data_IF_832331968580
#
_entry.id   IF_832331968580
#
_cell.length_a   1.000
_cell.length_b   1.000
_cell.length_c   1.000
_cell.angle_alpha   90.00
_cell.angle_beta   90.00
_cell.angle_gamma   90.00
#
_symmetry.space_group_name_H-M   'P 1'
#
loop_
_entity.id
_entity.type
_entity.pdbx_description
1 polymer ?
#
# COMPACT_ATOMS: atom_id res chain seq x y z
N UNK A 1 -56.88 -12.26 27.91
CA UNK A 1 -55.07 -12.73 27.29
C UNK A 1 -55.30 -12.74 25.90
N UNK A 2 -56.35 -12.61 25.06
CA UNK A 2 -57.31 -12.23 23.65
C UNK A 2 -56.68 -10.36 23.77
N UNK A 3 -57.05 -9.53 24.80
CA UNK A 3 -57.05 -8.33 24.15
C UNK A 3 -56.34 -7.75 24.43
N UNK A 4 -54.89 -8.20 25.12
CA UNK A 4 -53.54 -8.13 24.73
C UNK A 4 -52.89 -8.17 24.08
N UNK A 5 -53.51 -9.29 23.09
CA UNK A 5 -53.07 -9.53 21.70
C UNK A 5 -53.16 -8.08 20.87
N UNK A 6 -54.27 -8.28 21.07
CA UNK A 6 -54.71 -7.36 19.96
C UNK A 6 -54.43 -5.98 20.47
N UNK A 7 -54.34 -5.89 21.46
CA UNK A 7 -53.34 -3.95 21.45
C UNK A 7 -51.91 -3.76 20.81
N UNK A 8 -51.17 -5.30 21.02
CA UNK A 8 -50.16 -5.38 20.59
C UNK A 8 -49.88 -5.27 18.89
N UNK A 9 -50.74 -5.81 18.66
CA UNK A 9 -51.13 -6.09 16.75
C UNK A 9 -51.51 -4.71 16.34
N UNK A 10 -52.18 -3.63 17.07
CA UNK A 10 -52.51 -2.06 16.76
C UNK A 10 -51.22 -1.84 17.23
N UNK A 11 -50.13 -1.65 18.40
CA UNK A 11 -49.07 -0.72 18.52
C UNK A 11 -47.97 -1.22 17.32
N UNK A 12 -47.75 -2.76 16.93
CA UNK A 12 -46.78 -3.00 15.83
C UNK A 12 -47.27 -1.94 14.18
N UNK A 13 -48.69 -2.03 13.96
CA UNK A 13 -49.01 -1.72 13.24
C UNK A 13 -49.22 0.12 12.79
N UNK A 14 -48.70 0.56 14.04
CA UNK A 14 -48.31 2.12 14.62
C UNK A 14 -46.84 2.96 14.47
N UNK A 15 -45.98 1.71 14.39
CA UNK A 15 -44.74 1.72 14.52
C UNK A 15 -44.46 3.20 13.39
N UNK A 16 -43.74 3.66 13.01
CA UNK A 16 -43.40 4.35 11.54
C UNK A 16 -42.40 3.24 11.50
N UNK A 17 -42.46 3.03 10.10
CA UNK A 17 -41.06 2.38 9.25
C UNK A 17 -40.30 3.25 9.31
N UNK A 18 -39.42 3.27 10.17
CA UNK A 18 -38.11 4.77 9.79
C UNK A 18 -37.34 3.64 8.55
N UNK A 19 -36.91 4.39 7.35
CA UNK A 19 -36.26 4.25 6.42
C UNK A 19 -35.28 3.59 7.04
N UNK A 20 -34.48 2.40 6.19
CA UNK A 20 -33.37 2.00 6.62
C UNK A 20 -32.06 2.76 6.38
N UNK A 21 -31.14 3.65 7.39
CA UNK A 21 -30.18 4.23 6.92
C UNK A 21 -29.76 3.78 5.59
N UNK A 22 -29.37 4.12 4.33
CA UNK A 22 -28.82 4.17 3.05
C UNK A 22 -27.65 3.57 3.82
N UNK A 23 -27.31 2.24 3.34
CA UNK A 23 -25.85 1.92 3.88
C UNK A 23 -24.93 1.86 3.27
N UNK A 24 -23.46 1.32 3.57
CA UNK A 24 -22.35 2.03 2.66
C UNK A 24 -22.63 1.37 1.24
N UNK A 25 -22.93 2.95 0.61
CA UNK A 25 -22.60 2.73 -1.16
C UNK A 25 -21.32 2.84 -1.58
N UNK A 26 -21.08 1.77 -2.31
CA UNK A 26 -19.68 1.85 -2.83
C UNK A 26 -20.21 2.61 -3.97
N UNK A 27 -18.70 4.09 -4.03
CA UNK A 27 -18.78 4.53 -5.62
C UNK A 27 -18.63 4.02 -6.40
N UNK A 28 -20.03 4.52 -7.29
CA UNK A 28 -19.48 3.45 -9.38
C UNK A 28 -18.91 4.77 -9.83
N UNK A 29 -17.67 4.34 -11.08
CA UNK A 29 -17.46 5.42 -11.64
C UNK A 29 -18.70 6.58 -12.58
N UNK A 30 -18.24 7.47 -12.02
CA UNK A 30 -19.30 8.43 -12.65
C UNK A 30 -19.59 8.89 -13.85
N UNK A 31 -18.47 8.53 -15.07
CA UNK A 31 -18.52 8.46 -16.10
C UNK A 31 -17.35 9.89 -16.59
N UNK A 32 -17.15 10.93 -15.22
CA UNK A 32 -16.02 12.11 -15.59
C UNK A 32 -14.83 11.39 -15.79
N UNK A 33 -13.91 11.96 -16.66
CA UNK A 33 -12.79 11.98 -16.95
C UNK A 33 -12.31 13.15 -15.58
N UNK A 34 -11.10 12.56 -14.86
CA UNK A 34 -10.19 12.96 -13.92
C UNK A 34 -8.86 13.07 -13.70
N UNK A 35 -8.57 11.47 -14.96
CA UNK A 35 -7.17 11.10 -14.90
C UNK A 35 -6.32 12.57 -16.23
N UNK A 36 -5.60 12.81 -16.04
CA UNK A 36 -4.41 14.10 -16.39
C UNK A 36 -3.67 12.79 -18.01
N UNK A 37 -3.96 13.37 -19.19
CA UNK A 37 -2.85 12.83 -19.74
C UNK A 37 -1.71 13.92 -19.20
N UNK A 38 -0.52 13.70 -18.86
CA UNK A 38 0.50 14.57 -18.65
C UNK A 38 1.89 14.71 -19.80
N UNK A 39 1.69 15.94 -20.08
CA UNK A 39 2.86 16.38 -21.07
C UNK A 39 3.90 17.19 -20.82
N UNK A 40 4.41 17.85 -21.74
CA UNK A 40 5.30 19.34 -21.62
C UNK A 40 4.76 20.92 -21.26
N UNK A 41 3.51 20.65 -21.87
CA UNK A 41 2.74 21.80 -21.91
C UNK A 41 1.98 22.49 -20.47
N UNK A 42 1.73 20.99 -19.87
CA UNK A 42 0.67 20.89 -18.74
C UNK A 42 1.10 20.29 -16.95
N UNK A 43 2.28 20.09 -17.57
CA UNK A 43 3.01 19.36 -15.95
C UNK A 43 3.01 20.00 -14.89
N UNK A 44 3.73 21.13 -14.81
CA UNK A 44 4.10 21.94 -14.48
C UNK A 44 2.95 22.70 -13.44
N UNK A 45 1.49 22.62 -13.99
CA UNK A 45 -0.06 23.34 -13.74
C UNK A 45 0.09 21.83 -13.16
N UNK A 46 -0.38 20.99 -13.27
CA UNK A 46 -0.53 20.08 -12.19
C UNK A 46 0.23 19.73 -11.28
N UNK A 47 1.21 19.82 -11.34
CA UNK A 47 2.26 19.39 -10.25
C UNK A 47 1.77 20.57 -8.94
N UNK A 48 1.28 21.88 -9.25
CA UNK A 48 1.19 23.30 -8.42
C UNK A 48 -0.91 22.89 -7.99
N UNK A 49 -1.19 22.55 -8.84
CA UNK A 49 -2.86 22.28 -8.91
C UNK A 49 -3.26 21.37 -7.28
N UNK A 50 -2.63 20.52 -7.12
CA UNK A 50 -2.77 18.74 -6.38
C UNK A 50 -1.74 19.55 -5.28
N UNK A 51 -2.23 18.90 -3.97
CA UNK A 51 -1.38 18.69 -2.39
C UNK A 51 -0.77 17.70 -2.74
N UNK A 52 -1.08 16.39 -3.39
CA UNK A 52 -0.55 15.60 -4.14
C UNK A 52 -0.96 14.96 -5.52
N UNK A 53 0.00 14.68 -6.06
CA UNK A 53 -0.37 14.11 -7.71
C UNK A 53 0.58 12.69 -7.77
N UNK A 54 -0.94 11.65 -8.14
CA UNK A 54 0.33 10.27 -8.48
C UNK A 54 0.21 10.21 -9.95
N UNK A 55 0.88 9.80 -10.32
CA UNK A 55 1.37 9.82 -11.86
C UNK A 55 2.00 8.05 -12.33
N UNK A 56 1.18 7.56 -13.10
CA UNK A 56 1.51 6.42 -13.68
C UNK A 56 2.30 6.47 -14.63
N UNK A 57 3.58 5.82 -14.99
CA UNK A 57 4.54 6.27 -15.75
C UNK A 57 4.37 4.74 -17.02
N UNK A 58 3.57 4.72 -17.94
CA UNK A 58 3.33 3.55 -18.68
C UNK A 58 3.90 3.36 -20.43
N UNK A 59 3.64 2.41 -20.87
CA UNK A 59 4.43 2.08 -21.83
C UNK A 59 3.55 2.57 -23.28
N UNK A 60 3.85 2.79 -24.31
CA UNK A 60 2.73 3.44 -25.64
C UNK A 60 1.51 2.05 -25.70
N UNK A 61 0.51 2.68 -25.91
CA UNK A 61 -0.75 2.42 -26.02
C UNK A 61 -0.53 1.12 -27.20
N UNK A 62 -0.15 -0.12 -27.04
CA UNK A 62 0.00 -1.05 -28.11
C UNK A 62 -1.58 -1.23 -29.61
N UNK A 63 -0.86 -2.08 -30.29
CA UNK A 63 -2.16 -2.04 -31.31
C UNK A 63 -3.09 -3.14 -31.09
N UNK A 64 -2.50 -4.16 -30.32
CA UNK A 64 -3.09 -5.25 -29.91
C UNK A 64 -3.92 -5.09 -28.75
N UNK A 65 -5.25 -5.85 -29.34
CA UNK A 65 -6.42 -5.20 -28.34
C UNK A 65 -6.52 -5.74 -27.04
N UNK A 66 -5.98 -6.90 -26.80
CA UNK A 66 -5.95 -7.42 -25.45
C UNK A 66 -5.13 -6.73 -24.23
N UNK A 67 -3.88 -6.29 -24.99
CA UNK A 67 -3.07 -5.19 -24.34
C UNK A 67 -3.98 -3.97 -24.33
N UNK A 68 -4.46 -2.89 -25.46
CA UNK A 68 -5.14 -2.67 -25.17
C UNK A 68 -6.44 -2.17 -23.82
N UNK A 69 -7.20 -3.44 -24.07
CA UNK A 69 -8.06 -3.90 -22.53
C UNK A 69 -7.57 -3.55 -21.29
N UNK A 70 -6.28 -4.06 -21.19
CA UNK A 70 -5.44 -4.00 -20.07
C UNK A 70 -5.14 -2.34 -19.78
N UNK A 71 -4.73 -1.40 -20.53
CA UNK A 71 -4.20 -0.31 -20.46
C UNK A 71 -5.65 0.47 -20.04
N UNK A 72 -6.53 0.16 -20.61
CA UNK A 72 -8.48 0.71 -20.23
C UNK A 72 -8.48 0.50 -18.82
N UNK A 73 -8.64 -1.05 -18.44
CA UNK A 73 -8.96 -1.48 -17.28
C UNK A 73 -8.20 -0.53 -16.06
N UNK A 74 -6.92 -0.38 -16.50
CA UNK A 74 -5.69 0.39 -15.94
C UNK A 74 -6.35 1.60 -15.60
N UNK A 75 -6.77 2.36 -16.63
CA UNK A 75 -7.05 4.08 -16.68
C UNK A 75 -8.31 3.81 -15.99
N UNK A 76 -9.56 3.18 -15.76
CA UNK A 76 -10.36 2.72 -15.33
C UNK A 76 -10.25 2.77 -13.35
N UNK A 77 -9.12 1.81 -13.36
CA UNK A 77 -8.80 2.03 -11.78
C UNK A 77 -8.34 3.76 -11.48
N UNK A 78 -7.97 4.02 -11.97
CA UNK A 78 -7.09 5.48 -11.87
C UNK A 78 -8.22 6.32 -11.46
N UNK A 79 -9.03 6.58 -12.57
CA UNK A 79 -10.60 7.08 -12.95
C UNK A 79 -11.51 7.06 -11.34
N UNK A 80 -11.66 6.07 -11.04
CA UNK A 80 -12.03 5.40 -9.27
C UNK A 80 -11.37 5.82 -8.49
N UNK A 81 -9.98 5.89 -8.05
CA UNK A 81 -9.35 6.01 -7.35
C UNK A 81 -9.36 8.06 -7.11
N UNK A 82 -9.29 8.49 -8.68
CA UNK A 82 -9.47 10.16 -8.92
C UNK A 82 -10.67 10.49 -8.49
N UNK A 83 -11.67 10.12 -8.72
CA UNK A 83 -13.23 10.25 -8.35
C UNK A 83 -12.93 9.94 -6.89
N UNK A 84 -12.67 9.25 -5.73
CA UNK A 84 -12.77 8.86 -4.10
C UNK A 84 -12.18 10.10 -3.79
N UNK A 85 -10.44 10.42 -4.45
CA UNK A 85 -9.77 11.49 -3.85
C UNK A 85 -10.11 12.94 -3.75
N UNK A 86 -11.24 13.19 -5.14
CA UNK A 86 -11.19 14.32 -5.54
C UNK A 86 -11.49 15.43 -4.22
N UNK A 87 -12.56 14.70 -3.03
CA UNK A 87 -12.27 16.24 -2.24
C UNK A 87 -10.99 16.97 -1.32
N UNK A 88 -9.87 15.50 -1.84
CA UNK A 88 -8.47 15.58 -0.82
C UNK A 88 -7.83 16.40 -1.60
N UNK A 89 -8.02 17.25 -2.62
CA UNK A 89 -7.10 17.54 -3.62
C UNK A 89 -5.79 16.54 -4.24
N UNK A 90 -6.21 15.42 -4.68
CA UNK A 90 -4.99 14.32 -4.89
C UNK A 90 -5.63 14.22 -6.10
N UNK A 91 -4.13 14.44 -7.09
CA UNK A 91 -4.07 14.54 -8.43
C UNK A 91 -4.11 13.02 -9.19
N UNK A 92 -4.29 12.52 -10.27
CA UNK A 92 -3.49 11.30 -10.68
C UNK A 92 -3.60 12.10 -12.16
N UNK A 93 -3.02 11.45 -13.04
CA UNK A 93 -2.22 11.70 -14.37
C UNK A 93 -1.70 10.23 -14.84
N UNK A 94 -1.43 10.38 -15.89
CA UNK A 94 -0.54 8.94 -17.03
C UNK A 94 0.22 9.53 -17.98
N UNK A 95 1.55 9.33 -18.12
CA UNK A 95 2.63 9.76 -18.93
C UNK A 95 3.41 8.61 -19.35
N UNK A 96 3.57 9.19 -20.79
CA UNK A 96 3.85 8.15 -21.64
C UNK A 96 5.38 8.33 -21.87
N UNK A 97 5.85 6.54 -21.68
CA UNK A 97 7.52 7.07 -21.88
C UNK A 97 7.67 6.86 -23.14
N UNK A 98 7.19 7.15 -24.47
CA UNK A 98 7.66 7.63 -25.76
C UNK A 98 7.54 9.35 -26.29
N UNK A 99 6.05 9.12 -25.88
CA UNK A 99 5.37 10.47 -26.14
C UNK A 99 6.14 11.51 -25.45
N UNK A 100 6.39 11.39 -23.92
CA UNK A 100 6.05 12.63 -23.07
C UNK A 100 7.50 12.31 -22.49
N UNK A 101 8.42 11.54 -22.71
CA UNK A 101 9.87 11.14 -22.71
C UNK A 101 10.93 12.62 -21.70
N UNK A 102 10.60 13.55 -22.02
CA UNK A 102 10.94 15.06 -22.15
C UNK A 102 10.73 15.49 -20.56
N UNK A 103 9.32 15.47 -20.14
CA UNK A 103 8.53 15.22 -19.08
C UNK A 103 9.25 13.80 -18.37
N UNK A 104 8.73 12.75 -18.73
CA UNK A 104 9.42 11.68 -17.68
C UNK A 104 10.89 12.17 -17.10
N UNK A 105 11.83 12.55 -18.06
CA UNK A 105 13.58 12.78 -17.64
C UNK A 105 13.68 13.96 -16.39
N UNK A 106 12.36 15.21 -16.81
CA UNK A 106 12.07 15.95 -15.89
C UNK A 106 11.99 15.53 -14.12
N UNK A 107 10.51 14.76 -14.26
CA UNK A 107 10.35 14.15 -13.15
C UNK A 107 10.88 12.98 -12.41
N UNK A 108 12.00 12.87 -13.23
CA UNK A 108 12.59 11.31 -12.53
C UNK A 108 12.11 9.71 -12.72
N UNK A 109 11.09 9.94 -13.67
CA UNK A 109 10.06 8.37 -13.85
C UNK A 109 11.15 7.63 -14.88
N UNK A 110 11.39 6.41 -14.48
CA UNK A 110 12.50 5.86 -15.04
C UNK A 110 11.84 3.90 -15.29
N UNK A 111 10.95 3.60 -14.11
CA UNK A 111 10.28 2.50 -14.36
C UNK A 111 8.77 2.37 -14.82
N UNK A 112 8.84 2.04 -15.93
CA UNK A 112 7.52 1.50 -17.29
C UNK A 112 6.30 0.78 -16.01
N UNK A 113 5.48 1.18 -15.55
CA UNK A 113 4.56 0.27 -15.04
C UNK A 113 4.50 0.67 -13.38
N UNK A 114 5.16 1.72 -13.17
CA UNK A 114 5.19 2.14 -11.89
C UNK A 114 4.36 3.57 -11.55
N UNK A 115 4.10 3.68 -10.79
CA UNK A 115 2.99 4.99 -10.09
C UNK A 115 4.12 5.90 -9.05
N UNK A 116 4.42 6.94 -9.45
CA UNK A 116 5.16 7.61 -8.67
C UNK A 116 4.30 9.09 -8.46
N UNK A 117 4.46 9.21 -6.94
CA UNK A 117 3.45 10.44 -6.43
C UNK A 117 4.42 11.42 -5.65
N UNK A 118 4.04 12.30 -6.16
CA UNK A 118 4.47 13.64 -6.16
C UNK A 118 3.90 14.74 -4.57
N UNK A 119 4.39 14.96 -3.67
CA UNK A 119 3.45 15.40 -2.98
C UNK A 119 4.30 17.24 -2.03
N UNK A 120 3.62 18.02 -2.00
CA UNK A 120 4.03 19.57 -2.08
C UNK A 120 5.07 19.55 -0.72
N UNK A 121 6.20 20.03 -1.17
CA UNK A 121 7.14 20.32 0.18
C UNK A 121 6.89 21.05 1.72
N UNK A 122 7.31 20.82 3.05
CA UNK A 122 7.28 21.53 3.71
C UNK A 122 8.20 20.60 4.88
N UNK A 123 9.14 21.20 5.08
CA UNK A 123 10.34 21.09 6.22
C UNK A 123 10.80 19.51 6.71
N UNK A 124 12.35 19.65 7.26
CA UNK A 124 13.28 19.67 6.54
C UNK A 124 14.29 18.22 6.93
N UNK A 125 14.92 17.80 6.46
CA UNK A 125 15.53 16.30 6.35
C UNK A 125 14.84 14.91 7.09
N UNK A 126 14.73 15.25 8.12
CA UNK A 126 13.86 13.99 8.45
C UNK A 126 11.82 14.07 8.09
N UNK A 127 11.51 14.99 7.17
CA UNK A 127 10.51 15.02 6.48
C UNK A 127 11.12 14.29 4.93
N UNK A 128 12.41 15.08 4.41
CA UNK A 128 13.06 14.01 3.05
C UNK A 128 13.09 12.67 3.31
N UNK A 129 13.41 12.81 4.10
CA UNK A 129 13.53 11.01 4.22
C UNK A 129 12.08 10.80 4.26
N UNK A 130 11.38 10.71 5.13
CA UNK A 130 9.89 10.20 5.17
C UNK A 130 9.10 10.89 3.98
N UNK A 131 9.23 11.50 3.28
CA UNK A 131 8.65 11.46 1.55
C UNK A 131 9.80 10.54 0.93
N UNK A 132 10.95 10.04 0.98
CA UNK A 132 11.21 9.60 -0.02
C UNK A 132 10.73 7.89 0.24
N UNK A 133 10.67 7.44 1.21
CA UNK A 133 10.11 6.35 2.08
C UNK A 133 8.59 6.45 2.01
N UNK A 134 7.81 7.37 2.37
CA UNK A 134 6.52 7.15 2.04
C UNK A 134 5.77 6.55 0.96
N UNK A 135 4.61 6.01 0.43
CA UNK A 135 3.66 5.16 2.11
C UNK A 135 4.67 3.99 2.68
N UNK A 136 5.54 3.66 2.35
CA UNK A 136 5.86 1.80 2.70
C UNK A 136 6.64 2.53 3.98
N UNK A 137 7.69 2.83 4.74
CA UNK A 137 7.74 3.28 5.63
C UNK A 137 7.14 4.33 6.48
N UNK A 138 6.33 4.14 7.36
CA UNK A 138 5.85 5.10 8.63
C UNK A 138 6.79 5.58 9.22
N UNK A 139 6.47 6.76 8.96
CA UNK A 139 7.57 8.26 9.42
C UNK A 139 6.36 8.80 10.79
N UNK A 140 7.04 8.76 11.92
CA UNK A 140 6.10 9.34 13.04
C UNK A 140 7.39 9.95 13.90
N UNK A 141 6.75 11.34 14.50
CA UNK A 141 7.17 12.83 15.33
C UNK A 141 6.40 12.61 16.12
N UNK A 142 7.20 13.09 17.50
CA UNK A 142 6.83 13.56 18.37
C UNK A 142 7.26 14.98 19.05
N UNK A 143 6.43 15.79 19.39
CA UNK A 143 7.41 17.12 20.10
C UNK A 143 6.81 17.17 21.80
N UNK A 144 5.85 15.92 22.29
CA UNK A 144 5.72 15.92 23.63
C UNK A 144 6.55 15.20 24.75
N UNK A 145 7.62 15.87 25.57
CA UNK A 145 7.76 15.79 26.12
C UNK A 145 7.66 14.26 27.02
N UNK A 146 6.41 13.96 27.12
CA UNK A 146 5.89 12.96 27.90
C UNK A 146 6.16 11.83 27.35
N UNK A 147 5.78 11.59 26.00
CA UNK A 147 5.79 10.86 24.51
C UNK A 147 7.45 10.26 24.66
N UNK A 148 7.68 11.45 24.67
CA UNK A 148 9.72 11.03 24.14
C UNK A 148 10.12 10.17 25.43
N UNK A 149 9.76 10.57 26.49
CA UNK A 149 10.31 9.71 27.68
C UNK A 149 9.58 8.38 27.70
N UNK A 150 8.85 8.36 27.08
CA UNK A 150 7.70 6.45 27.26
C UNK A 150 8.69 5.96 26.21
N UNK A 151 9.17 6.72 25.07
CA UNK A 151 9.56 6.06 23.82
C UNK A 151 11.20 6.08 24.46
N UNK A 152 11.74 6.50 25.28
CA UNK A 152 13.20 6.39 25.68
C UNK A 152 13.97 7.71 24.42
N UNK A 153 13.43 8.09 23.65
CA UNK A 153 14.04 8.87 22.67
C UNK A 153 14.63 10.08 23.49
N UNK A 154 16.22 10.76 22.99
CA UNK A 154 16.25 11.71 23.42
C UNK A 154 16.24 13.06 22.68
N UNK A 155 16.55 14.70 22.70
CA UNK A 155 16.25 15.31 21.50
C UNK A 155 17.06 14.96 20.10
N UNK A 156 16.26 14.64 19.21
CA UNK A 156 16.56 14.70 17.64
C UNK A 156 17.23 13.19 17.86
N UNK A 157 16.98 12.08 18.87
CA UNK A 157 17.43 10.83 18.25
C UNK A 157 15.67 10.33 17.43
N UNK A 158 16.45 9.26 16.54
CA UNK A 158 15.42 8.58 15.67
C UNK A 158 15.73 7.53 15.56
N UNK A 159 14.65 6.66 16.25
CA UNK A 159 14.44 4.86 16.38
C UNK A 159 14.09 4.57 15.31
N UNK A 160 14.89 3.30 14.78
CA UNK A 160 14.22 2.62 13.60
C UNK A 160 13.57 1.00 14.17
N UNK A 161 12.49 0.81 13.93
CA UNK A 161 11.98 -0.37 14.54
C UNK A 161 11.52 -1.04 13.09
N UNK A 162 12.48 -2.60 13.05
CA UNK A 162 12.52 -3.24 12.15
C UNK A 162 11.30 -4.27 12.63
N UNK A 163 10.68 -4.26 11.18
CA UNK A 163 9.34 -5.50 11.28
C UNK A 163 9.62 -6.51 12.26
N UNK A 164 8.69 -6.77 13.09
CA UNK A 164 8.98 -7.95 13.92
C UNK A 164 9.79 -8.10 15.65
N UNK A 165 10.66 -7.03 15.51
CA UNK A 165 11.50 -6.70 16.45
C UNK A 165 10.80 -5.58 17.90
N UNK A 166 11.56 -6.25 18.95
CA UNK A 166 10.83 -5.59 19.97
C UNK A 166 11.55 -4.21 20.49
N UNK A 167 12.52 -4.49 20.21
CA UNK A 167 13.50 -3.08 20.81
C UNK A 167 13.96 -2.40 19.44
N UNK A 168 14.10 -1.18 19.42
CA UNK A 168 14.51 -0.18 18.63
C UNK A 168 15.97 -0.17 17.86
N UNK A 169 16.25 0.06 16.96
CA UNK A 169 18.07 1.06 16.37
C UNK A 169 17.58 2.37 16.30
N UNK A 170 18.49 2.27 17.50
CA UNK A 170 18.81 4.13 17.65
C UNK A 170 19.70 4.36 16.30
N UNK A 171 19.37 5.22 15.36
CA UNK A 171 20.22 5.66 14.08
C UNK A 171 21.05 6.41 14.40
N UNK A 172 22.32 6.18 14.31
CA UNK A 172 23.88 6.81 14.15
C UNK A 172 23.37 8.52 13.89
N UNK A 173 24.14 9.22 14.24
CA UNK A 173 24.56 10.97 14.24
C UNK A 173 25.07 10.77 12.80
N UNK A 174 25.84 9.66 12.15
CA UNK A 174 26.01 9.71 10.59
C UNK A 174 25.12 8.62 10.29
N UNK A 175 24.95 8.97 8.17
CA UNK A 175 25.13 7.89 7.96
C UNK A 175 25.93 7.12 7.60
N UNK A 176 25.72 5.87 7.44
CA UNK A 176 26.03 4.48 7.13
C UNK A 176 26.09 4.48 5.28
N UNK A 177 27.39 4.25 4.31
CA UNK A 177 27.07 3.90 3.25
C UNK A 177 25.55 3.52 2.45
N UNK A 178 25.42 3.55 1.81
CA UNK A 178 23.84 2.48 0.78
C UNK A 178 25.01 1.87 0.54
N UNK A 179 24.54 0.86 1.12
CA UNK A 179 25.46 -0.27 0.44
C UNK A 179 23.69 -1.17 -0.42
N UNK A 180 23.66 -1.00 -1.63
CA UNK A 180 22.67 -1.69 -2.19
C UNK A 180 23.02 -3.46 -2.11
N UNK A 181 21.99 -4.11 -1.11
CA UNK A 181 22.04 -5.60 -0.93
C UNK A 181 21.50 -5.41 -2.29
N UNK A 182 22.15 -6.49 -3.08
CA UNK A 182 22.23 -7.13 -4.45
C UNK A 182 20.90 -8.49 -3.87
N UNK A 183 19.67 -7.89 -4.22
CA UNK A 183 18.53 -9.14 -4.57
C UNK A 183 18.54 -9.69 -5.66
N UNK A 184 20.09 -10.49 -5.81
CA UNK A 184 20.33 -11.59 -6.05
C UNK A 184 20.29 -12.97 -5.51
N UNK A 185 19.28 -13.82 -5.12
CA UNK A 185 19.31 -14.57 -4.67
C UNK A 185 17.83 -15.34 -4.37
N UNK A 186 17.84 -16.54 -3.84
CA UNK A 186 16.17 -17.08 -3.37
C UNK A 186 16.16 -16.73 -2.33
N UNK A 187 14.42 -16.21 -2.37
CA UNK A 187 13.78 -16.18 -1.20
C UNK A 187 13.31 -16.98 0.01
N UNK A 188 13.31 -16.76 1.24
CA UNK A 188 13.01 -17.72 1.67
C UNK A 188 11.22 -17.30 2.05
N UNK A 189 10.23 -17.88 1.47
CA UNK A 189 9.04 -17.50 1.47
C UNK A 189 8.11 -18.54 2.43
N UNK A 190 7.64 -17.40 3.59
CA UNK A 190 6.35 -18.65 4.46
C UNK A 190 4.76 -17.74 3.94
N UNK A 191 4.09 -18.80 3.86
CA UNK A 191 2.40 -18.49 4.14
C UNK A 191 1.94 -18.93 5.47
N UNK A 192 1.15 -17.88 6.16
CA UNK A 192 0.58 -18.56 7.35
C UNK A 192 -0.61 -17.20 7.47
N UNK A 193 -2.08 -17.44 7.74
CA UNK A 193 -2.96 -16.70 7.56
C UNK A 193 -2.44 -16.28 8.96
N UNK A 194 -3.21 -14.70 9.58
CA UNK A 194 -2.73 -14.33 10.92
C UNK A 194 -3.80 -14.89 11.47
N UNK A 195 -5.42 -14.62 10.91
CA UNK A 195 -6.51 -15.45 11.76
C UNK A 195 -6.54 -16.30 11.69
N UNK A 196 -5.95 -17.24 11.11
CA UNK A 196 -6.23 -19.28 11.31
C UNK A 196 -5.26 -19.56 12.89
N UNK A 197 -5.96 -20.29 13.48
CA UNK A 197 -5.24 -20.36 14.57
C UNK A 197 -3.50 -21.09 14.59
N UNK A 198 -3.61 -22.18 13.69
CA UNK A 198 -2.53 -22.62 13.32
C UNK A 198 -1.80 -21.56 12.48
N UNK A 199 -2.12 -21.04 11.65
CA UNK A 199 -1.22 -20.24 10.98
C UNK A 199 -1.18 -18.83 11.72
N UNK A 200 -1.30 -18.81 12.99
CA UNK A 200 -1.27 -17.65 14.18
C UNK A 200 0.23 -18.27 15.07
N UNK A 201 -0.01 -19.66 15.20
CA UNK A 201 0.60 -20.45 15.81
C UNK A 201 2.30 -20.14 15.07
N UNK A 202 1.88 -20.27 13.47
CA UNK A 202 3.32 -20.56 13.14
C UNK A 202 3.93 -19.01 12.62
N UNK A 203 3.42 -18.15 12.86
CA UNK A 203 3.66 -17.01 12.28
C UNK A 203 4.69 -16.19 13.75
N UNK A 204 4.12 -16.14 14.97
CA UNK A 204 5.05 -16.50 16.11
C UNK A 204 6.17 -16.96 16.67
N UNK A 205 5.87 -18.34 15.45
CA UNK A 205 7.80 -19.08 15.31
C UNK A 205 8.38 -18.58 14.74
N UNK A 206 8.12 -17.81 13.49
CA UNK A 206 8.97 -17.16 12.55
C UNK A 206 9.45 -15.58 12.68
N UNK A 207 8.34 -14.59 14.06
CA UNK A 207 8.62 -14.02 14.59
C UNK A 207 9.96 -14.34 15.51
N UNK A 208 9.72 -15.40 15.92
CA UNK A 208 11.00 -15.82 17.04
C UNK A 208 12.20 -16.23 16.31
N UNK A 209 12.46 -16.86 15.26
CA UNK A 209 13.24 -17.14 14.24
C UNK A 209 14.22 -16.24 13.39
N UNK A 210 12.69 -14.99 13.49
CA UNK A 210 13.45 -13.76 12.74
C UNK A 210 14.65 -12.97 13.90
N UNK A 211 14.02 -12.58 15.08
CA UNK A 211 14.62 -12.06 16.95
C UNK A 211 15.80 -12.98 16.71
N UNK A 212 15.78 -14.28 16.91
CA UNK A 212 17.09 -14.81 17.30
C UNK A 212 18.15 -14.93 16.20
N UNK A 213 18.03 -14.39 14.96
CA UNK A 213 18.57 -14.11 13.37
C UNK A 213 18.73 -13.15 13.17
N UNK A 214 18.23 -12.00 13.62
CA UNK A 214 18.34 -10.46 13.05
C UNK A 214 19.74 -9.93 12.73
N UNK A 215 21.08 -10.63 13.17
CA UNK A 215 22.14 -10.69 12.60
C UNK A 215 22.53 -10.83 11.99
N UNK A 216 21.95 -11.90 11.15
CA UNK A 216 22.53 -12.45 10.34
C UNK A 216 21.90 -12.00 8.55
N UNK A 217 22.60 -11.08 7.98
CA UNK A 217 22.66 -10.53 6.66
C UNK A 217 22.02 -11.44 5.52
N UNK A 218 22.44 -12.68 5.55
CA UNK A 218 21.99 -13.44 4.61
C UNK A 218 20.71 -14.07 4.82
N UNK A 219 20.20 -14.10 5.74
CA UNK A 219 18.76 -14.36 6.19
C UNK A 219 17.83 -13.11 5.89
N UNK A 220 16.68 -13.43 5.04
CA UNK A 220 15.80 -12.92 4.67
C UNK A 220 14.34 -13.56 4.58
N UNK A 221 12.92 -13.54 5.15
CA UNK A 221 11.93 -14.27 5.44
C UNK A 221 11.12 -13.24 4.72
N UNK A 222 10.27 -13.67 3.43
CA UNK A 222 9.21 -12.83 3.49
C UNK A 222 7.92 -13.65 4.00
N UNK A 223 6.98 -13.36 4.77
CA UNK A 223 5.73 -14.14 5.29
C UNK A 223 4.59 -13.12 4.33
N UNK A 224 3.77 -13.60 3.86
CA UNK A 224 2.68 -13.68 3.00
C UNK A 224 1.92 -14.17 3.43
N UNK A 225 0.24 -13.52 3.60
CA UNK A 225 -0.61 -13.20 4.54
C UNK A 225 -1.26 -14.23 2.87
N UNK A 226 -2.34 -15.04 3.04
CA UNK A 226 -2.85 -15.67 1.58
C UNK A 226 -3.95 -14.61 1.34
N UNK A 227 -4.97 -14.55 2.48
CA UNK A 227 -6.24 -13.71 2.35
C UNK A 227 -6.45 -12.53 2.24
N UNK A 228 -4.51 -11.75 2.26
CA UNK A 228 -4.48 -10.42 1.78
C UNK A 228 -4.35 -10.52 0.04
N UNK A 229 -4.58 -11.80 -0.66
CA UNK A 229 -3.98 -11.93 -2.07
C UNK A 229 -4.88 -13.33 -2.34
N UNK A 230 -6.24 -12.84 -2.46
CA UNK A 230 -6.95 -13.83 -2.39
C UNK A 230 -6.89 -14.01 -4.30
N UNK A 231 -6.59 -13.06 -5.06
CA UNK A 231 -6.51 -13.53 -6.53
C UNK A 231 -5.61 -14.45 -6.72
N UNK A 232 -4.20 -14.55 -6.36
CA UNK A 232 -2.85 -14.75 -6.50
C UNK A 232 -2.99 -16.27 -5.74
N UNK A 233 -3.60 -17.03 -4.59
CA UNK A 233 -3.84 -18.24 -4.16
C UNK A 233 -4.02 -19.22 -5.19
N UNK A 234 -4.94 -19.24 -6.15
CA UNK A 234 -4.74 -20.21 -7.20
C UNK A 234 -3.55 -20.88 -7.72
N UNK A 235 -3.17 -19.71 -8.04
CA UNK A 235 -1.69 -19.66 -8.40
C UNK A 235 -0.53 -20.00 -8.25
N UNK A 236 -0.51 -19.51 -7.32
CA UNK A 236 0.79 -20.46 -5.89
C UNK A 236 0.27 -21.69 -5.99
N UNK A 237 -0.94 -21.88 -5.21
CA UNK A 237 -1.41 -23.70 -4.74
C UNK A 237 -0.59 -24.60 -6.08
N UNK A 238 -1.40 -24.06 -7.27
CA UNK A 238 -0.27 -24.47 -8.54
C UNK A 238 0.93 -24.27 -9.19
N UNK A 239 1.36 -23.49 -8.85
CA UNK A 239 2.89 -23.33 -8.99
C UNK A 239 4.02 -23.84 -8.58
N UNK A 240 3.83 -23.49 -6.75
CA UNK A 240 4.49 -24.21 -5.93
C UNK A 240 4.01 -25.56 -5.55
N UNK A 241 3.01 -26.29 -5.99
CA UNK A 241 2.06 -27.78 -5.46
C UNK A 241 1.83 -27.64 -4.01
N UNK A 242 1.03 -26.43 -3.26
CA UNK A 242 1.36 -26.12 -2.07
C UNK A 242 -0.06 -26.55 -1.58
N UNK A 243 -0.68 -26.36 -0.30
CA UNK A 243 -2.06 -26.30 0.05
C UNK A 243 -1.75 -25.15 1.09
N UNK A 244 -2.47 -24.04 0.26
CA UNK A 244 -2.50 -22.84 1.09
C UNK A 244 -3.27 -22.38 2.60
N UNK A 245 -4.16 -23.34 2.66
CA UNK A 245 -4.90 -23.48 3.59
C UNK A 245 -4.37 -24.08 5.29
N UNK A 246 -3.00 -24.24 4.86
CA UNK A 246 -2.24 -24.52 6.31
C UNK A 246 -0.67 -24.00 6.14
N UNK A 247 -0.34 -23.62 7.19
CA UNK A 247 1.51 -22.58 7.05
C UNK A 247 2.36 -23.16 6.40
N UNK A 248 2.79 -22.79 5.05
CA UNK A 248 3.60 -23.31 4.49
C UNK A 248 5.12 -22.38 4.30
N UNK A 249 6.32 -23.05 4.45
CA UNK A 249 7.32 -22.30 3.89
C UNK A 249 8.42 -22.86 3.43
N UNK A 250 9.17 -22.39 2.80
CA UNK A 250 9.96 -22.84 1.45
C UNK A 250 11.05 -22.17 1.18
N UNK A 251 12.05 -22.23 -0.24
CA UNK A 251 13.01 -21.37 -0.93
C UNK A 251 12.55 -21.14 -2.47
N UNK A 252 11.88 -20.00 -2.71
CA UNK A 252 11.77 -19.53 -3.93
C UNK A 252 12.98 -19.44 -4.76
N UNK A 253 13.13 -19.18 -5.68
CA UNK A 253 14.05 -19.20 -6.76
C UNK A 253 13.56 -17.85 -7.82
N UNK A 254 13.99 -16.51 -8.04
CA UNK A 254 13.41 -15.67 -8.55
C UNK A 254 14.45 -15.73 -10.03
N UNK A 255 15.26 -16.61 -9.84
CA UNK A 255 16.03 -16.15 -11.47
C UNK A 255 15.88 -17.16 -12.95
N UNK A 256 14.49 -17.59 -12.27
CA UNK A 256 14.31 -18.58 -13.96
C UNK A 256 12.95 -17.70 -14.39
#
# INVERSE_FOLDING_TARGET
MHALWLLLLLCLSLAPLIPAEKGLEFPRYDGKDRVIDINNKNYKKAMKKYTMLCLLYHKPIPDDKELQKQHQMIEMVLELAAQVMEEKEIGFGMVDSHKDTKVAKKLGLVEEGSVYVFKADHYSAFKEAAEQFQPYIKFFTTFEKAVAKELTLKMNEVDFYEPFMEEPVTLPDRPNSEEEDDVEGSHIVAFAEEEDPDGYEFLELLKEVARDNTHHPGLSIIWIDPDDFPLLIPYWEKTFQVDLFKPQIGVVNVTD
#
